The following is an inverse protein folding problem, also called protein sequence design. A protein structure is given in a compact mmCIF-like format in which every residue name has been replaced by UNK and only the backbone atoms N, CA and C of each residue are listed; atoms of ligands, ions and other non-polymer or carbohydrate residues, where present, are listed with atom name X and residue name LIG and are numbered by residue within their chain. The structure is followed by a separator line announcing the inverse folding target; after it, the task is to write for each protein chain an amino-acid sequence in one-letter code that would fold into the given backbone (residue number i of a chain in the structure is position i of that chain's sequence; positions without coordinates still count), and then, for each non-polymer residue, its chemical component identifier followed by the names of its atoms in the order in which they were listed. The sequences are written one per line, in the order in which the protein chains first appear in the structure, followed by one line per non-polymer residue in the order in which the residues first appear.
data_IF_375318853788
#
_entry.id   IF_375318853788
#
_cell.length_a   1.000
_cell.length_b   1.000
_cell.length_c   1.000
_cell.angle_alpha   90.00
_cell.angle_beta   90.00
_cell.angle_gamma   90.00
#
_symmetry.space_group_name_H-M   'P 1'
#
loop_
_entity.id
_entity.type
_entity.pdbx_description
1 polymer ?
#
# COMPACT_ATOMS: atom_id res chain seq x y z
N UNK A 1 0.90 46.55 89.83
CA UNK A 1 0.25 45.45 90.34
C UNK A 1 -1.00 44.54 89.86
N UNK A 2 -0.97 43.67 88.91
CA UNK A 2 -1.89 42.36 89.14
C UNK A 2 -1.36 41.99 87.74
N UNK A 3 -0.92 40.69 87.77
CA UNK A 3 -1.38 39.40 87.05
C UNK A 3 -2.82 39.19 87.14
N UNK A 4 -3.19 38.56 85.81
CA UNK A 4 -4.04 37.39 86.52
C UNK A 4 -4.14 36.31 85.43
N UNK A 5 -3.80 35.77 85.06
CA UNK A 5 -3.87 34.33 84.25
C UNK A 5 -5.54 34.13 84.46
N UNK A 6 -6.27 33.66 83.09
CA UNK A 6 -7.22 32.12 83.41
C UNK A 6 -8.06 32.09 82.05
N UNK A 7 -7.59 30.32 82.15
CA UNK A 7 -9.10 29.74 81.77
C UNK A 7 -9.17 29.87 80.09
N UNK A 8 -8.78 28.38 79.84
CA UNK A 8 -8.82 27.55 78.73
C UNK A 8 -10.76 27.04 78.61
N UNK A 9 -11.04 27.49 77.62
CA UNK A 9 -12.92 26.97 76.87
C UNK A 9 -12.33 26.27 75.31
N UNK A 10 -12.15 24.97 75.42
CA UNK A 10 -12.56 24.44 74.07
C UNK A 10 -13.78 23.61 73.73
N UNK A 11 -13.94 24.98 72.62
CA UNK A 11 -15.41 24.25 71.77
C UNK A 11 -15.48 24.03 70.08
N UNK A 12 -15.16 22.77 69.70
CA UNK A 12 -14.76 21.84 68.76
C UNK A 12 -16.58 22.40 68.13
N UNK A 13 -16.63 22.97 66.57
CA UNK A 13 -17.82 22.65 66.06
C UNK A 13 -17.59 23.16 64.49
N UNK A 14 -17.41 22.14 63.70
CA UNK A 14 -17.60 21.82 62.13
C UNK A 14 -17.88 22.85 61.51
N UNK A 15 -17.38 22.63 60.55
CA UNK A 15 -17.69 22.98 58.69
C UNK A 15 -17.69 24.47 57.97
N UNK A 16 -16.81 24.38 57.47
CA UNK A 16 -16.77 25.60 56.36
C UNK A 16 -16.16 24.77 54.77
N UNK A 17 -17.00 24.73 54.00
CA UNK A 17 -17.08 24.45 52.78
C UNK A 17 -16.28 25.38 52.20
N UNK A 18 -14.88 25.43 51.14
CA UNK A 18 -14.55 26.20 50.54
C UNK A 18 -13.91 25.91 49.02
N UNK A 19 -14.78 25.57 48.48
CA UNK A 19 -13.84 25.43 46.48
C UNK A 19 -12.80 25.53 46.40
N UNK A 20 -12.06 23.55 46.42
CA UNK A 20 -10.57 23.76 44.94
C UNK A 20 -11.36 23.50 43.81
N UNK A 21 -10.78 24.37 43.08
CA UNK A 21 -11.13 24.73 41.94
C UNK A 21 -10.63 22.99 41.13
N UNK A 22 -11.66 22.18 41.02
CA UNK A 22 -11.46 21.30 40.11
C UNK A 22 -10.74 21.51 38.87
N UNK A 23 -9.72 21.66 38.66
CA UNK A 23 -8.64 22.10 37.48
C UNK A 23 -8.64 20.33 37.09
N UNK A 24 -9.46 20.82 35.93
CA UNK A 24 -9.87 19.32 34.96
C UNK A 24 -7.80 19.32 34.32
N UNK A 25 -7.35 18.10 34.19
CA UNK A 25 -6.26 17.71 33.87
C UNK A 25 -6.07 17.92 32.44
N UNK A 26 -5.36 19.04 32.26
CA UNK A 26 -4.96 19.48 30.60
C UNK A 26 -4.42 18.14 30.21
N UNK A 27 -4.99 17.88 28.98
CA UNK A 27 -4.23 16.48 28.38
C UNK A 27 -3.02 17.06 27.81
N UNK A 28 -1.64 16.54 28.37
CA UNK A 28 -0.84 17.48 27.73
C UNK A 28 -0.53 17.22 25.99
N UNK A 29 -0.25 17.68 25.00
CA UNK A 29 -0.87 17.88 23.34
C UNK A 29 0.24 16.35 22.95
N UNK A 30 -0.74 15.90 22.56
CA UNK A 30 0.14 14.70 21.96
C UNK A 30 1.04 14.98 20.69
N UNK A 31 2.21 14.41 21.11
CA UNK A 31 3.86 14.52 20.75
C UNK A 31 3.58 13.85 18.92
N UNK A 32 3.78 14.40 17.79
CA UNK A 32 4.32 14.06 16.97
C UNK A 32 5.09 12.95 16.72
N UNK A 33 5.54 12.39 17.24
CA UNK A 33 6.14 10.69 17.68
C UNK A 33 5.17 9.86 17.80
N UNK A 34 4.28 10.02 18.94
CA UNK A 34 2.91 9.41 19.52
C UNK A 34 1.83 9.12 17.81
N UNK A 35 1.42 9.99 17.38
CA UNK A 35 0.98 10.11 16.26
C UNK A 35 1.15 9.59 15.36
N UNK A 36 2.75 9.72 14.88
CA UNK A 36 3.33 9.09 13.69
C UNK A 36 3.58 7.28 14.25
N UNK A 37 3.76 6.77 15.47
CA UNK A 37 3.26 5.30 15.71
C UNK A 37 2.26 4.86 15.76
N UNK A 38 1.02 5.55 16.10
CA UNK A 38 -0.61 5.18 16.35
C UNK A 38 -0.71 5.05 14.72
N UNK A 39 -0.05 5.79 13.63
CA UNK A 39 -0.75 5.62 12.59
C UNK A 39 0.03 4.94 11.63
N UNK A 40 1.19 4.55 11.69
CA UNK A 40 2.40 3.42 11.47
C UNK A 40 1.61 1.74 12.37
N UNK A 41 0.61 1.88 13.15
CA UNK A 41 -0.28 0.38 13.73
C UNK A 41 -1.44 0.66 12.81
N UNK A 42 -2.15 1.56 12.31
CA UNK A 42 -2.93 1.67 11.77
C UNK A 42 -2.62 1.41 10.18
N UNK A 43 -1.92 1.77 9.61
CA UNK A 43 -1.03 1.32 8.59
C UNK A 43 -1.15 -0.35 8.42
N UNK A 44 -0.62 -0.63 9.36
CA UNK A 44 -0.04 -2.11 9.14
C UNK A 44 -1.37 -2.97 9.23
N UNK A 45 -1.86 -2.51 10.28
CA UNK A 45 -3.36 -3.03 10.76
C UNK A 45 -4.35 -3.61 9.35
N UNK A 46 -4.09 -2.15 8.61
CA UNK A 46 -4.78 -2.09 7.34
C UNK A 46 -4.49 -2.96 6.52
N UNK A 47 -3.15 -2.63 6.04
CA UNK A 47 -2.83 -3.57 5.03
C UNK A 47 -2.27 -4.91 4.87
N UNK A 48 -2.46 -5.67 6.26
CA UNK A 48 -2.26 -7.26 6.67
C UNK A 48 -3.95 -7.24 7.29
N UNK A 49 -4.93 -6.46 6.43
CA UNK A 49 -6.31 -6.86 6.32
C UNK A 49 -6.80 -7.26 7.89
N UNK A 50 -6.16 -6.80 8.97
CA UNK A 50 -5.96 -7.33 10.33
C UNK A 50 -7.36 -6.28 10.80
N UNK A 51 -7.59 -5.35 10.65
CA UNK A 51 -8.52 -4.07 10.88
C UNK A 51 -8.44 -2.81 9.92
N UNK A 52 -9.91 -2.85 9.41
CA UNK A 52 -10.12 -1.63 8.24
C UNK A 52 -10.00 -0.46 9.32
N UNK A 53 -8.35 0.63 9.20
CA UNK A 53 -8.61 1.52 9.82
C UNK A 53 -7.72 2.63 9.20
N UNK A 54 -7.60 2.33 7.41
CA UNK A 54 -7.57 3.29 6.96
C UNK A 54 -7.47 4.75 6.73
N UNK A 55 -8.90 5.21 7.41
CA UNK A 55 -9.18 6.88 7.23
C UNK A 55 -8.10 7.28 8.59
N UNK A 56 -7.92 6.34 9.81
CA UNK A 56 -7.61 6.62 10.84
C UNK A 56 -6.12 6.66 10.46
N UNK A 57 -5.59 5.77 9.91
CA UNK A 57 -3.79 6.32 9.49
C UNK A 57 -3.74 7.07 8.96
N UNK A 58 -4.04 7.78 7.70
CA UNK A 58 -4.05 9.00 6.93
C UNK A 58 -4.61 9.84 8.16
N UNK A 59 -5.55 10.17 8.55
CA UNK A 59 -5.70 10.85 9.84
C UNK A 59 -4.66 11.41 10.97
N UNK A 60 -4.19 10.36 11.60
CA UNK A 60 -2.96 10.05 12.41
C UNK A 60 -1.69 10.78 11.97
N UNK A 61 -1.34 10.17 10.64
CA UNK A 61 -0.19 10.67 9.47
C UNK A 61 -0.21 11.77 9.55
N UNK A 62 -1.60 12.05 8.78
CA UNK A 62 -1.37 13.76 8.37
C UNK A 62 -1.22 14.45 9.62
N UNK A 63 -1.45 14.55 10.90
CA UNK A 63 -1.04 14.99 11.92
C UNK A 63 0.30 15.20 12.01
N UNK A 64 0.49 14.12 12.11
CA UNK A 64 2.07 13.81 12.69
C UNK A 64 3.06 14.51 11.86
N UNK A 65 3.12 14.47 10.09
CA UNK A 65 3.65 15.06 9.35
C UNK A 65 3.46 16.75 9.40
N UNK A 66 2.50 17.27 9.99
CA UNK A 66 2.21 18.51 10.11
C UNK A 66 2.52 19.20 11.63
N UNK A 67 3.30 18.27 12.20
CA UNK A 67 3.96 18.55 13.75
C UNK A 67 5.46 18.43 13.18
N UNK A 68 5.70 17.20 12.67
CA UNK A 68 7.25 17.38 12.43
C UNK A 68 6.97 17.03 10.66
N UNK A 69 7.83 18.25 10.05
CA UNK A 69 7.74 17.70 8.62
C UNK A 69 8.97 17.25 8.31
N UNK A 70 10.13 16.82 8.73
CA UNK A 70 11.45 15.78 8.31
C UNK A 70 10.94 14.51 8.75
N UNK A 71 9.62 14.16 9.23
CA UNK A 71 9.63 12.22 9.47
C UNK A 71 9.23 11.73 7.97
N UNK A 72 10.46 11.66 7.07
CA UNK A 72 10.18 11.15 6.07
C UNK A 72 9.71 9.45 5.60
N UNK A 73 9.06 9.17 6.68
CA UNK A 73 8.79 7.74 7.22
C UNK A 73 6.99 7.54 7.09
N UNK A 74 6.75 8.74 8.32
CA UNK A 74 5.32 9.07 8.31
C UNK A 74 4.90 9.65 6.79
N UNK A 75 5.92 10.40 6.06
CA UNK A 75 5.29 10.53 4.65
C UNK A 75 5.76 9.51 3.77
N UNK A 76 6.27 9.20 3.94
CA UNK A 76 6.29 7.45 3.17
C UNK A 76 4.58 6.60 3.41
N UNK A 77 4.16 6.34 4.48
CA UNK A 77 3.05 5.49 5.02
C UNK A 77 2.13 6.00 4.90
N UNK A 78 1.86 7.60 4.46
CA UNK A 78 1.08 8.33 4.31
C UNK A 78 0.31 8.59 3.23
N UNK A 79 1.77 8.60 2.00
CA UNK A 79 1.61 8.23 0.46
C UNK A 79 1.11 6.76 0.20
N UNK A 80 1.70 5.71 0.84
CA UNK A 80 1.09 4.64 0.37
C UNK A 80 -0.55 4.29 0.82
N UNK A 81 -0.37 5.14 2.18
CA UNK A 81 -1.94 5.01 2.43
C UNK A 81 -3.22 5.77 1.24
N UNK A 82 -3.04 6.64 0.96
CA UNK A 82 -3.66 7.46 -0.22
C UNK A 82 -3.47 6.46 -1.35
N UNK A 83 -2.69 5.86 -1.89
CA UNK A 83 -2.40 4.72 -2.76
C UNK A 83 -3.22 3.66 -2.63
N UNK A 84 -3.46 2.92 -1.56
CA UNK A 84 -4.45 1.73 -1.01
C UNK A 84 -5.75 2.62 -0.33
N UNK A 85 -6.29 3.30 -0.58
CA UNK A 85 -7.27 4.06 -0.69
C UNK A 85 -7.35 4.57 -2.29
N UNK A 86 -7.00 5.29 -2.77
CA UNK A 86 -7.04 4.41 -4.24
C UNK A 86 -7.07 3.32 -5.22
N UNK A 87 -6.62 2.61 -4.85
CA UNK A 87 -6.64 1.65 -5.90
C UNK A 87 -7.81 0.55 -5.18
N UNK A 88 -8.23 0.45 -3.76
CA UNK A 88 -9.02 0.46 -3.57
C UNK A 88 -10.62 1.03 -4.02
N UNK A 89 -10.62 1.81 -4.54
CA UNK A 89 -11.26 2.49 -4.91
C UNK A 89 -11.84 2.22 -6.28
N UNK A 90 -10.74 2.65 -6.88
CA UNK A 90 -10.77 2.73 -8.57
C UNK A 90 -11.21 1.72 -9.61
N UNK A 91 -12.46 2.08 -10.64
CA UNK A 91 -13.27 1.28 -10.89
C UNK A 91 -12.60 1.15 -12.68
N UNK A 92 -12.50 2.49 -12.96
CA UNK A 92 -12.57 2.95 -14.40
C UNK A 92 -11.29 4.08 -13.78
N UNK A 93 -10.17 3.88 -14.31
CA UNK A 93 -8.86 4.57 -14.20
C UNK A 93 -9.29 6.24 -15.28
N UNK A 94 -9.93 5.89 -16.51
CA UNK A 94 -10.07 6.99 -17.91
C UNK A 94 -10.90 7.72 -16.57
N UNK A 95 -12.00 7.56 -15.98
CA UNK A 95 -13.55 8.09 -15.52
C UNK A 95 -12.98 7.89 -13.94
N UNK A 96 -12.14 8.62 -14.03
CA UNK A 96 -11.86 8.16 -11.99
C UNK A 96 -12.95 9.36 -11.23
N UNK A 97 -13.17 8.66 -9.88
CA UNK A 97 -14.00 10.16 -9.41
C UNK A 97 -12.93 11.30 -8.47
N UNK A 98 -14.28 11.85 -8.30
CA UNK A 98 -13.36 13.16 -7.50
C UNK A 98 -12.15 12.97 -6.46
N UNK A 99 -12.55 11.89 -5.42
CA UNK A 99 -12.65 11.08 -4.66
C UNK A 99 -10.90 10.52 -4.58
N UNK A 100 -11.33 9.80 -5.99
CA UNK A 100 -9.74 9.32 -6.31
C UNK A 100 -8.30 9.85 -7.12
N UNK A 101 -9.05 11.14 -7.73
CA UNK A 101 -8.43 11.89 -8.17
C UNK A 101 -7.60 12.81 -7.38
N UNK A 102 -8.33 12.64 -5.96
CA UNK A 102 -7.72 13.43 -5.00
C UNK A 102 -6.73 12.79 -3.93
N UNK A 103 -7.33 11.31 -4.07
CA UNK A 103 -6.03 10.49 -3.27
C UNK A 103 -5.14 10.56 -4.19
N UNK A 104 -4.74 10.17 -5.20
CA UNK A 104 -3.74 9.89 -5.73
C UNK A 104 -2.66 10.98 -5.94
N UNK A 105 -3.56 12.06 -5.66
CA UNK A 105 -2.48 12.95 -5.74
C UNK A 105 -1.95 13.32 -4.76
N UNK A 106 -2.70 12.73 -3.86
CA UNK A 106 -1.93 13.17 -2.07
C UNK A 106 -1.05 12.06 -1.69
N UNK A 107 -0.90 11.02 -2.20
CA UNK A 107 -0.06 9.94 -2.62
C UNK A 107 1.05 10.58 -3.35
N UNK A 108 0.93 10.94 -4.34
CA UNK A 108 2.11 11.76 -4.92
C UNK A 108 2.85 12.44 -4.47
N UNK A 109 2.44 13.64 -3.65
CA UNK A 109 2.99 14.48 -2.79
C UNK A 109 3.37 14.34 -1.62
N UNK A 110 3.00 13.18 -1.08
CA UNK A 110 3.60 12.75 0.21
C UNK A 110 4.76 12.08 0.07
N UNK A 111 4.71 10.86 -1.28
CA UNK A 111 5.65 10.38 -1.54
C UNK A 111 7.02 11.35 -2.35
N UNK A 112 7.49 11.80 -2.92
CA UNK A 112 7.64 13.47 -3.48
C UNK A 112 8.38 13.64 -1.88
N UNK A 113 7.49 13.75 -0.77
CA UNK A 113 8.58 14.38 0.29
C UNK A 113 9.14 13.12 1.18
N UNK A 114 8.82 11.94 0.93
CA UNK A 114 9.59 10.42 1.23
C UNK A 114 10.72 10.20 0.91
N UNK A 115 10.87 10.83 -0.38
CA UNK A 115 12.18 10.32 -1.30
C UNK A 115 13.00 11.43 -1.18
N UNK A 116 12.58 12.75 -0.81
CA UNK A 116 13.82 13.43 -0.60
C UNK A 116 14.53 13.27 1.30
N UNK A 117 12.92 12.90 1.87
CA UNK A 117 13.87 12.72 3.51
C UNK A 117 14.02 11.40 3.58
N UNK A 118 13.89 10.40 2.96
CA UNK A 118 14.47 8.88 2.78
C UNK A 118 15.35 8.15 2.28
N UNK A 119 16.14 9.42 1.54
CA UNK A 119 16.76 9.24 -0.03
C UNK A 119 18.07 7.39 0.31
N UNK A 120 18.11 7.17 1.23
CA UNK A 120 18.16 5.69 1.59
C UNK A 120 17.47 4.47 1.15
N UNK A 121 16.57 4.37 1.51
CA UNK A 121 15.36 3.66 1.04
C UNK A 121 15.11 3.65 -0.74
N UNK A 122 15.41 2.96 -1.26
CA UNK A 122 15.67 2.45 -2.79
C UNK A 122 14.05 2.45 -3.40
N UNK A 123 13.44 1.95 -2.12
CA UNK A 123 11.91 1.29 -3.12
C UNK A 123 10.81 2.21 -2.96
N UNK A 124 11.14 3.68 -2.26
CA UNK A 124 10.47 4.78 -2.45
C UNK A 124 9.96 5.46 -3.99
N UNK A 125 11.51 5.54 -4.63
CA UNK A 125 11.68 5.90 -5.72
C UNK A 125 10.27 5.21 -6.44
N UNK A 126 10.14 3.94 -6.50
CA UNK A 126 9.29 3.44 -7.32
C UNK A 126 7.60 3.90 -7.17
N UNK A 127 7.34 3.85 -5.95
CA UNK A 127 5.82 3.81 -5.60
C UNK A 127 5.94 5.64 -5.86
N UNK A 128 6.49 6.39 -5.13
CA UNK A 128 6.58 7.82 -5.80
C UNK A 128 6.41 7.54 -7.23
N UNK A 129 6.85 7.35 -8.15
CA UNK A 129 7.06 7.08 -10.16
C UNK A 129 5.49 5.92 -10.35
N UNK A 130 4.90 5.19 -10.05
CA UNK A 130 3.54 4.59 -9.79
C UNK A 130 2.21 5.52 -9.13
N UNK A 131 2.64 6.38 -8.50
CA UNK A 131 1.74 7.51 -7.67
C UNK A 131 1.72 8.59 -9.20
N UNK A 132 2.71 9.15 -9.50
CA UNK A 132 2.76 10.04 -10.33
C UNK A 132 2.38 9.71 -11.70
N UNK A 133 2.17 8.30 -12.32
CA UNK A 133 2.05 7.73 -13.60
C UNK A 133 0.63 7.92 -13.16
N UNK A 134 -0.15 7.23 -12.63
CA UNK A 134 -1.53 6.65 -12.00
C UNK A 134 -1.90 8.17 -12.49
N UNK A 135 -1.24 8.86 -11.58
CA UNK A 135 -2.34 10.60 -11.53
C UNK A 135 -2.54 11.06 -13.04
N UNK A 136 -1.52 10.89 -13.50
CA UNK A 136 -1.37 11.16 -15.23
C UNK A 136 -2.60 10.87 -15.88
N UNK A 137 -2.74 9.38 -15.61
CA UNK A 137 -3.75 8.85 -16.04
C UNK A 137 -4.81 9.21 -15.51
N UNK A 138 -5.15 9.26 -14.38
CA UNK A 138 -6.70 9.41 -13.82
C UNK A 138 -7.05 11.17 -14.19
N UNK A 139 -5.91 12.05 -14.48
CA UNK A 139 -5.85 13.24 -15.24
C UNK A 139 -5.83 13.56 -16.33
N UNK A 140 -5.66 12.81 -17.17
CA UNK A 140 -5.49 12.74 -18.68
C UNK A 140 -4.25 13.99 -19.16
N UNK A 141 -3.35 13.44 -18.18
CA UNK A 141 -2.21 15.06 -18.37
C UNK A 141 -0.76 13.64 -19.19
N UNK A 142 -0.79 13.45 -20.38
CA UNK A 142 0.40 13.18 -21.13
C UNK A 142 1.96 12.95 -20.74
N UNK A 143 1.95 14.71 -20.09
CA UNK A 143 2.85 15.15 -19.58
C UNK A 143 3.56 14.60 -17.75
N UNK A 144 2.22 14.24 -17.42
CA UNK A 144 2.42 13.49 -16.27
C UNK A 144 2.73 12.15 -16.07
N UNK A 145 1.87 11.71 -17.25
CA UNK A 145 2.02 10.42 -17.78
C UNK A 145 3.63 10.38 -17.85
N UNK A 146 4.45 10.89 -19.30
CA UNK A 146 5.54 10.82 -19.29
C UNK A 146 6.28 11.06 -18.15
N UNK A 147 6.62 11.48 -17.76
CA UNK A 147 7.04 12.19 -16.62
C UNK A 147 7.25 10.87 -15.20
N UNK A 148 5.84 10.02 -15.06
CA UNK A 148 5.68 9.00 -14.31
C UNK A 148 6.54 7.41 -14.96
N UNK A 149 6.72 7.10 -16.14
CA UNK A 149 7.31 6.39 -17.05
C UNK A 149 8.88 7.00 -16.73
N UNK A 150 9.07 8.02 -17.18
CA UNK A 150 10.63 8.27 -16.69
C UNK A 150 11.38 8.09 -15.24
N UNK A 151 10.14 8.30 -14.52
CA UNK A 151 10.44 7.89 -12.88
C UNK A 151 10.48 6.25 -12.81
N UNK A 152 9.67 5.77 -13.26
CA UNK A 152 9.58 3.92 -13.11
C UNK A 152 10.81 3.14 -13.65
N UNK A 153 10.94 3.94 -14.94
CA UNK A 153 12.63 3.48 -15.29
C UNK A 153 13.56 3.81 -14.70
N UNK A 154 13.62 4.55 -14.02
CA UNK A 154 15.00 5.49 -13.43
C UNK A 154 15.05 4.91 -11.75
N UNK A 155 13.32 4.56 -11.62
CA UNK A 155 13.53 3.19 -9.84
C UNK A 155 13.80 2.13 -10.30
N UNK A 156 13.43 1.41 -11.19
CA UNK A 156 14.26 0.09 -12.21
C UNK A 156 15.48 -0.15 -12.31
N UNK A 157 15.90 0.87 -12.61
CA UNK A 157 17.70 0.96 -12.84
C UNK A 157 18.45 0.97 -11.60
N UNK A 158 17.62 1.96 -10.31
CA UNK A 158 18.45 1.60 -9.11
C UNK A 158 18.38 0.85 -8.19
N UNK A 159 17.28 -0.17 -7.94
CA UNK A 159 16.91 -1.61 -7.63
C UNK A 159 15.77 -2.16 -8.62
N UNK A 160 16.10 -3.16 -9.33
CA UNK A 160 15.36 -4.06 -10.71
C UNK A 160 14.33 -4.77 -9.87
N UNK A 161 14.86 -5.39 -8.73
CA UNK A 161 14.05 -6.78 -7.98
C UNK A 161 13.04 -6.46 -7.42
N UNK A 162 13.04 -4.92 -7.03
CA UNK A 162 12.18 -4.03 -6.25
C UNK A 162 10.85 -3.38 -7.25
N UNK A 163 11.45 -2.40 -8.42
CA UNK A 163 10.74 -1.66 -8.48
C UNK A 163 9.95 -2.04 -10.20
N UNK A 164 11.09 -3.09 -10.54
CA UNK A 164 10.09 -3.86 -11.94
C UNK A 164 8.52 -4.29 -11.40
N UNK A 165 8.56 -4.83 -9.94
CA UNK A 165 7.03 -5.01 -9.82
C UNK A 165 6.47 -3.55 -10.14
N UNK A 166 6.96 -2.23 -9.54
CA UNK A 166 5.97 -1.12 -9.34
C UNK A 166 5.83 -0.72 -10.82
N UNK A 167 6.75 -0.88 -11.68
CA UNK A 167 6.07 -0.94 -13.32
C UNK A 167 4.81 -1.73 -13.56
N UNK A 168 5.18 -3.22 -13.50
CA UNK A 168 4.04 -3.73 -14.05
C UNK A 168 2.40 -3.99 -13.29
N UNK A 169 2.62 -3.43 -11.64
CA UNK A 169 1.96 -3.26 -11.17
C UNK A 169 1.24 -2.03 -11.22
N UNK A 170 1.29 -1.10 -12.34
CA UNK A 170 0.78 0.40 -11.75
C UNK A 170 0.34 0.31 -14.00
N UNK A 171 1.83 0.19 -14.76
CA UNK A 171 1.44 0.16 -16.18
C UNK A 171 0.40 -0.76 -16.73
N UNK A 172 0.89 -1.95 -16.41
CA UNK A 172 0.05 -2.96 -17.15
C UNK A 172 -1.37 -3.26 -17.04
N UNK A 173 -1.94 -2.45 -15.80
CA UNK A 173 -3.05 -2.52 -15.42
C UNK A 173 -4.12 -1.51 -16.50
N UNK A 174 -3.34 -0.38 -17.25
CA UNK A 174 -4.23 1.20 -18.28
C UNK A 174 -3.61 0.73 -19.86
N UNK A 175 -3.04 0.17 -20.09
CA UNK A 175 -2.33 0.02 -21.32
C UNK A 175 -3.06 -1.02 -22.18
N UNK A 176 -3.26 -0.95 -23.41
CA UNK A 176 -4.16 -1.69 -24.36
C UNK A 176 -2.89 -3.34 -23.96
N UNK A 177 -3.16 -4.19 -24.86
CA UNK A 177 -2.07 -5.09 -24.45
C UNK A 177 -1.56 -5.37 -25.65
N UNK A 178 -1.76 -4.63 -26.68
CA UNK A 178 -0.78 -4.91 -28.02
C UNK A 178 0.42 -3.31 -27.87
N UNK A 179 -0.08 -2.61 -27.04
CA UNK A 179 1.09 -1.26 -26.89
C UNK A 179 2.31 -1.76 -26.58
N UNK A 180 3.44 -0.80 -27.07
CA UNK A 180 4.78 -1.05 -26.28
C UNK A 180 4.68 -1.24 -25.06
N UNK A 181 4.02 -0.44 -24.28
CA UNK A 181 4.37 -0.46 -23.06
C UNK A 181 3.92 -1.68 -22.06
N UNK A 182 2.88 -2.26 -22.55
CA UNK A 182 2.56 -3.74 -21.99
C UNK A 182 3.07 -4.93 -22.80
N UNK A 183 4.07 -4.32 -23.79
CA UNK A 183 5.31 -5.32 -24.41
C UNK A 183 6.30 -5.00 -23.32
N UNK A 184 6.46 -4.01 -22.89
CA UNK A 184 7.96 -3.41 -21.80
C UNK A 184 7.17 -4.28 -20.40
N UNK A 185 6.14 -4.15 -19.93
CA UNK A 185 6.02 -4.43 -18.71
C UNK A 185 5.97 -6.30 -18.89
N UNK A 186 5.74 -6.98 -19.85
CA UNK A 186 6.13 -8.87 -20.00
C UNK A 186 7.69 -8.60 -19.91
N UNK A 187 8.31 -8.23 -20.64
CA UNK A 187 9.62 -8.19 -20.24
C UNK A 187 10.34 -8.02 -18.55
N UNK A 188 9.73 -7.20 -17.89
CA UNK A 188 9.68 -7.33 -16.39
C UNK A 188 9.51 -8.80 -15.59
N UNK A 189 8.68 -9.30 -15.85
CA UNK A 189 7.97 -10.30 -15.27
C UNK A 189 8.87 -11.54 -15.89
N UNK A 190 9.86 -11.85 -16.94
CA UNK A 190 11.06 -12.51 -17.53
C UNK A 190 10.66 -13.79 -17.17
N UNK A 191 11.11 -15.35 -17.77
CA UNK A 191 11.20 -16.61 -17.95
C UNK A 191 11.09 -16.82 -15.68
N UNK A 192 10.30 -17.24 -15.74
CA UNK A 192 10.24 -17.77 -14.17
C UNK A 192 12.17 -19.04 -13.97
N UNK A 193 12.27 -19.73 -14.89
CA UNK A 193 13.56 -20.64 -15.02
C UNK A 193 14.60 -19.71 -15.31
N UNK A 194 14.74 -18.36 -15.43
CA UNK A 194 16.07 -17.83 -15.37
C UNK A 194 15.72 -17.23 -13.85
N UNK A 195 17.44 -17.47 -13.65
CA UNK A 195 17.40 -17.08 -11.70
C UNK A 195 17.90 -16.00 -12.05
N UNK A 196 17.61 -14.93 -12.48
CA UNK A 196 18.64 -13.92 -13.14
C UNK A 196 17.65 -12.54 -12.26
N UNK A 197 16.45 -12.72 -11.72
CA UNK A 197 15.57 -11.43 -11.14
C UNK A 197 14.75 -11.60 -10.61
N UNK A 198 15.18 -11.10 -8.66
CA UNK A 198 14.27 -11.54 -8.01
C UNK A 198 13.88 -12.86 -7.61
N UNK A 199 14.62 -13.63 -6.91
CA UNK A 199 14.69 -14.51 -5.78
C UNK A 199 13.98 -15.14 -4.47
N UNK A 200 13.14 -15.52 -4.19
CA UNK A 200 12.68 -15.37 -2.76
C UNK A 200 13.66 -16.41 -1.69
N UNK A 201 14.55 -17.46 -2.58
CA UNK A 201 16.17 -17.74 -2.01
C UNK A 201 16.67 -16.72 -1.59
N UNK A 202 17.03 -16.42 -2.41
CA UNK A 202 18.53 -14.69 -2.13
C UNK A 202 18.04 -13.22 -1.77
N UNK A 203 16.58 -12.96 -1.80
CA UNK A 203 15.89 -12.08 -1.31
C UNK A 203 14.72 -12.17 -0.55
N UNK A 204 14.53 -13.48 0.16
CA UNK A 204 13.59 -13.41 1.08
C UNK A 204 12.64 -12.36 1.69
N UNK A 205 12.77 -11.32 1.76
CA UNK A 205 11.94 -10.23 2.30
C UNK A 205 11.50 -9.67 0.66
N UNK A 206 11.71 -9.30 -0.18
CA UNK A 206 11.45 -8.85 -1.15
C UNK A 206 10.66 -9.89 -2.71
N UNK A 207 11.56 -10.73 -2.82
CA UNK A 207 11.06 -11.66 -3.35
C UNK A 207 10.20 -12.83 -3.15
N UNK A 208 10.33 -12.85 -1.79
CA UNK A 208 9.93 -14.12 -1.17
C UNK A 208 8.74 -13.73 -0.59
N UNK A 209 8.41 -14.74 0.87
CA UNK A 209 6.80 -14.44 2.37
C UNK A 209 7.80 -13.88 3.24
N UNK A 210 9.21 -13.49 3.53
CA UNK A 210 9.08 -13.68 4.70
C UNK A 210 9.39 -11.79 4.99
N UNK A 211 8.36 -10.71 3.93
CA UNK A 211 8.83 -9.48 4.04
C UNK A 211 7.97 -8.90 4.87
N UNK A 212 6.94 -8.04 4.40
CA UNK A 212 5.97 -7.26 4.92
C UNK A 212 4.42 -8.03 3.89
N UNK A 213 4.51 -8.37 3.01
CA UNK A 213 3.92 -9.34 2.40
C UNK A 213 3.81 -11.14 2.57
N UNK A 214 3.47 -11.12 2.92
CA UNK A 214 3.17 -12.61 3.81
C UNK A 214 2.98 -14.04 2.90
N UNK A 215 2.04 -13.36 1.25
CA UNK A 215 1.61 -14.46 0.36
C UNK A 215 1.76 -13.61 -0.80
N UNK A 216 3.34 -12.58 -0.38
CA UNK A 216 3.73 -12.08 -1.81
C UNK A 216 3.74 -13.24 -3.32
N UNK A 217 5.13 -14.23 -2.82
CA UNK A 217 4.75 -15.54 -4.11
C UNK A 217 3.57 -15.74 -4.89
N UNK A 218 2.45 -15.74 -4.09
CA UNK A 218 1.38 -16.28 -4.30
C UNK A 218 0.24 -15.23 -5.04
N UNK A 219 0.63 -13.89 -4.84
CA UNK A 219 -0.01 -12.89 -5.53
C UNK A 219 0.62 -12.48 -6.23
N UNK A 220 2.13 -12.69 -6.70
CA UNK A 220 2.95 -12.31 -8.02
C UNK A 220 2.95 -13.14 -8.84
N UNK A 221 2.69 -14.45 -8.66
CA UNK A 221 2.26 -15.39 -8.98
C UNK A 221 0.94 -15.60 -10.23
N UNK A 222 -0.24 -14.97 -9.28
CA UNK A 222 -1.66 -14.91 -10.27
C UNK A 222 -1.24 -13.35 -10.74
N UNK A 223 -0.59 -12.58 -10.79
CA UNK A 223 -0.47 -11.19 -11.10
C UNK A 223 0.30 -11.39 -12.59
N UNK A 224 1.22 -12.48 -12.56
CA UNK A 224 2.40 -13.05 -13.78
C UNK A 224 1.29 -13.56 -14.67
N UNK A 225 0.56 -14.60 -14.27
CA UNK A 225 -0.50 -15.36 -15.07
C UNK A 225 -1.65 -14.57 -15.62
N UNK A 226 -1.96 -13.10 -15.14
CA UNK A 226 -2.86 -12.52 -15.76
C UNK A 226 -2.02 -11.75 -16.79
N UNK A 227 -1.59 -11.21 -16.32
CA UNK A 227 -0.28 -10.81 -17.70
C UNK A 227 -0.34 -11.49 -19.11
N UNK A 228 0.27 -13.06 -18.36
CA UNK A 228 0.28 -13.55 -20.18
C UNK A 228 -0.90 -14.50 -20.20
N UNK A 229 -2.21 -13.75 -19.87
CA UNK A 229 -3.35 -14.23 -20.62
C UNK A 229 -3.84 -13.07 -21.09
N UNK A 230 -3.72 -11.45 -20.45
CA UNK A 230 -3.86 -10.63 -21.36
C UNK A 230 -2.92 -10.83 -22.86
N UNK A 231 -1.92 -11.02 -22.60
CA UNK A 231 -0.66 -11.27 -23.70
C UNK A 231 -1.08 -12.37 -24.79
N UNK A 232 -2.31 -12.99 -24.45
CA UNK A 232 -2.93 -14.00 -25.27
C UNK A 232 -1.87 -15.76 -24.94
N UNK A 233 -1.55 -16.01 -24.10
CA UNK A 233 -0.74 -16.94 -23.51
C UNK A 233 -1.18 -17.93 -22.72
N UNK A 234 -2.01 -18.06 -23.15
CA UNK A 234 -2.84 -19.33 -22.12
C UNK A 234 -1.81 -20.47 -21.20
N UNK A 235 -0.98 -20.83 -22.41
CA UNK A 235 0.01 -21.64 -21.63
C UNK A 235 1.02 -21.54 -20.79
N UNK A 236 2.12 -20.18 -20.78
CA UNK A 236 2.32 -19.38 -19.92
C UNK A 236 1.25 -19.26 -18.83
N UNK A 237 0.17 -18.61 -18.48
CA UNK A 237 -0.42 -18.30 -17.56
C UNK A 237 -1.04 -19.13 -16.87
N UNK A 238 -1.35 -20.42 -17.05
CA UNK A 238 -2.05 -21.47 -16.46
C UNK A 238 -0.52 -22.35 -15.88
N UNK A 239 0.70 -21.79 -16.82
CA UNK A 239 2.15 -22.33 -15.78
C UNK A 239 2.00 -21.33 -14.28
N UNK A 240 1.76 -19.99 -14.20
CA UNK A 240 2.13 -19.32 -13.38
C UNK A 240 0.32 -19.74 -12.44
N UNK A 241 -0.64 -19.79 -12.66
CA UNK A 241 -1.69 -19.94 -11.62
C UNK A 241 -1.31 -21.24 -11.27
N UNK A 242 -0.49 -22.44 -11.75
CA UNK A 242 -0.39 -23.59 -11.04
C UNK A 242 0.79 -23.58 -9.72
N UNK A 243 1.54 -22.83 -10.45
CA UNK A 243 2.61 -22.22 -9.39
C UNK A 243 2.49 -21.88 -8.12
N UNK A 244 1.58 -20.49 -8.62
CA UNK A 244 0.44 -20.02 -7.17
C UNK A 244 -0.47 -20.81 -6.39
N UNK A 245 -0.70 -22.10 -6.95
CA UNK A 245 -1.24 -23.07 -6.13
C UNK A 245 -0.36 -24.00 -5.11
N UNK A 246 0.91 -23.95 -5.57
CA UNK A 246 1.83 -24.44 -4.48
C UNK A 246 2.28 -24.29 -3.22
N UNK A 247 2.28 -25.17 -2.42
CA UNK A 247 3.02 -24.78 -0.89
C UNK A 247 3.97 -24.14 -0.48
N UNK A 248 3.66 -22.39 0.03
CA UNK A 248 4.44 -21.81 0.11
C UNK A 248 4.26 -21.76 1.45
N UNK A 249 3.46 -22.28 2.36
CA UNK A 249 3.22 -21.74 4.02
C UNK A 249 4.58 -21.69 4.80
N UNK A 250 5.64 -22.74 4.80
CA UNK A 250 6.84 -22.46 5.56
C UNK A 250 7.81 -21.37 4.98
N UNK A 251 7.52 -20.74 4.19
CA UNK A 251 7.89 -19.42 3.52
C UNK A 251 7.29 -18.00 3.94
N UNK A 252 6.38 -17.55 4.28
CA UNK A 252 5.83 -16.90 4.87
C UNK A 252 5.36 -16.92 6.33
N UNK A 253 3.64 -16.44 6.90
CA UNK A 253 3.94 -16.59 7.72
C UNK A 253 2.86 -17.73 8.45
N UNK A 254 3.14 -18.63 8.23
CA UNK A 254 2.50 -20.23 7.75
C UNK A 254 0.73 -20.11 8.03
N UNK A 255 0.22 -19.01 7.29
CA UNK A 255 -1.52 -19.10 6.94
C UNK A 255 -1.86 -19.34 5.87
N UNK A 256 -3.22 -19.51 6.07
CA UNK A 256 -3.43 -20.09 4.68
C UNK A 256 -3.84 -19.11 3.78
N UNK A 257 -3.17 -18.76 2.62
CA UNK A 257 -3.35 -17.92 1.59
C UNK A 257 -4.69 -17.65 1.39
N UNK A 258 -5.67 -16.86 1.62
CA UNK A 258 -6.63 -16.08 1.81
C UNK A 258 -7.42 -15.93 0.13
N UNK A 259 -6.62 -16.00 -1.04
CA UNK A 259 -7.24 -15.65 -1.84
C UNK A 259 -6.86 -16.83 -3.01
N UNK A 260 -6.68 -17.92 -2.42
CA UNK A 260 -6.41 -19.46 -3.57
C UNK A 260 -7.17 -19.98 -4.39
N UNK A 261 -8.93 -19.36 -4.05
CA UNK A 261 -9.88 -19.58 -5.00
C UNK A 261 -10.05 -18.64 -6.03
N UNK A 262 -8.92 -17.47 -6.19
CA UNK A 262 -8.68 -16.66 -7.19
C UNK A 262 -7.96 -17.86 -8.29
N UNK A 263 -6.87 -17.73 -7.47
CA UNK A 263 -5.97 -18.55 -8.65
C UNK A 263 -6.53 -20.01 -9.10
N UNK A 264 -7.29 -20.72 -8.45
CA UNK A 264 -8.22 -22.02 -8.70
C UNK A 264 -9.04 -21.54 -10.08
N UNK A 265 -10.30 -20.52 -9.79
CA UNK A 265 -10.62 -20.02 -10.94
C UNK A 265 -10.44 -19.56 -12.14
N UNK A 266 -8.90 -18.84 -11.71
CA UNK A 266 -7.95 -17.79 -13.06
C UNK A 266 -7.60 -19.61 -14.20
N UNK A 267 -7.08 -20.54 -13.05
CA UNK A 267 -6.61 -21.45 -13.77
C UNK A 267 -7.73 -22.65 -14.48
N UNK A 268 -9.04 -22.81 -13.80
CA UNK A 268 -10.03 -23.32 -14.63
C UNK A 268 -10.71 -22.58 -16.00
N UNK A 269 -10.57 -21.21 -15.92
CA UNK A 269 -10.86 -20.48 -16.63
C UNK A 269 -9.99 -19.81 -17.87
N UNK A 270 -8.64 -20.15 -17.70
CA UNK A 270 -7.38 -19.35 -18.49
C UNK A 270 -7.63 -19.04 -20.11
N UNK A 271 -8.82 -20.07 -20.84
CA UNK A 271 -8.56 -20.15 -22.09
C UNK A 271 -9.66 -18.85 -22.14
N UNK A 272 -10.99 -19.21 -21.44
CA UNK A 272 -11.85 -17.74 -21.84
C UNK A 272 -11.70 -16.64 -21.29
N UNK A 273 -10.47 -16.43 -20.50
CA UNK A 273 -9.60 -15.18 -20.08
C UNK A 273 -9.51 -14.83 -21.15
N UNK A 274 -8.17 -15.62 -21.53
CA UNK A 274 -7.59 -15.24 -23.19
C UNK A 274 -8.74 -14.63 -24.07
N UNK A 275 -9.34 -15.96 -24.53
CA UNK A 275 -10.27 -15.20 -25.84
C UNK A 275 -10.87 -13.72 -25.29
N UNK A 276 -11.51 -13.13 -24.40
CA UNK A 276 -11.99 -12.38 -24.17
C UNK A 276 -10.90 -10.69 -24.15
N UNK A 277 -9.73 -11.31 -23.13
CA UNK A 277 -8.79 -9.95 -24.06
C UNK A 277 -8.13 -10.39 -25.38
N UNK A 278 -8.60 -11.17 -26.60
CA UNK A 278 -8.30 -11.52 -27.80
C UNK A 278 -9.40 -10.69 -28.76
N UNK A 279 -10.58 -10.55 -28.32
CA UNK A 279 -11.49 -10.48 -28.50
C UNK A 279 -12.00 -8.95 -29.32
N UNK A 280 -12.57 -7.96 -30.09
CA UNK A 280 -12.26 -6.79 -30.13
C UNK A 280 -13.28 -5.60 -29.38
N UNK A 281 -13.66 -6.26 -28.10
CA UNK A 281 -14.38 -5.29 -27.22
C UNK A 281 -14.11 -4.90 -25.86
N UNK A 282 -12.63 -4.33 -25.97
CA UNK A 282 -11.87 -3.76 -24.36
C UNK A 282 -12.81 -3.79 -22.77
N UNK A 283 -14.59 -3.65 -23.17
CA UNK A 283 -14.92 -3.00 -22.35
C UNK A 283 -15.83 -4.61 -21.05
N UNK A 284 -15.02 -5.90 -22.17
CA UNK A 284 -15.36 -7.14 -21.50
C UNK A 284 -14.12 -7.36 -21.09
N UNK A 285 -12.55 -7.25 -21.03
CA UNK A 285 -11.37 -6.95 -21.01
C UNK A 285 -11.73 -7.83 -19.54
N UNK A 286 -11.09 -9.73 -18.50
CA UNK A 286 -11.25 -9.49 -17.66
C UNK A 286 -10.17 -8.49 -17.06
N UNK A 287 -10.46 -8.22 -15.32
CA UNK A 287 -9.46 -7.43 -14.40
C UNK A 287 -8.48 -8.18 -14.05
N UNK A 288 -7.06 -7.73 -14.14
CA UNK A 288 -6.11 -8.26 -13.48
C UNK A 288 -6.04 -8.41 -12.07
N UNK A 289 -5.27 -9.63 -11.40
CA UNK A 289 -5.48 -9.14 -9.87
C UNK A 289 -4.71 -8.16 -9.39
N UNK A 290 -5.20 -7.81 -8.21
CA UNK A 290 -4.72 -6.31 -7.37
C UNK A 290 -5.79 -5.57 -7.66
N UNK A 291 -7.51 -5.85 -8.28
CA UNK A 291 -8.15 -4.60 -8.92
C UNK A 291 -9.28 -4.56 -7.41
N UNK A 292 -9.29 -3.34 -7.53
CA UNK A 292 -10.42 -3.07 -6.32
C UNK A 292 -9.45 -4.08 -4.56
N UNK A 293 -10.93 -4.97 -4.41
CA UNK A 293 -10.71 -5.67 -2.88
C UNK A 293 -9.17 -6.36 -2.81
N UNK A 294 -8.82 -6.30 -4.22
CA UNK A 294 -7.69 -7.52 -4.06
C UNK A 294 -6.09 -7.10 -4.44
N UNK A 295 -6.32 -5.40 -4.53
CA UNK A 295 -5.32 -4.46 -4.28
C UNK A 295 -4.69 -4.01 -3.13
N UNK A 296 -3.87 -4.62 -3.33
CA UNK A 296 -2.71 -5.07 -1.96
C UNK A 296 -2.97 -6.31 -1.30
N UNK A 297 -3.85 -6.24 -1.03
CA UNK A 297 -4.60 -7.28 0.01
C UNK A 297 -4.29 -8.82 -0.54
N UNK A 298 -3.89 -9.25 -1.74
CA UNK A 298 -3.27 -10.29 -2.41
C UNK A 298 -2.30 -11.04 -2.11
N UNK A 299 -1.11 -10.12 -1.72
CA UNK A 299 0.18 -10.05 -1.24
C UNK A 299 -0.21 -10.12 0.29
N UNK A 300 -0.79 -9.10 0.75
CA UNK A 300 -0.65 -8.65 2.03
C UNK A 300 -1.82 -8.97 3.27
N UNK A 301 -2.79 -9.58 2.84
CA UNK A 301 -3.32 -10.12 3.96
C UNK A 301 -3.49 -11.36 4.35
N UNK A 302 -2.89 -11.60 5.49
CA UNK A 302 -2.77 -12.58 6.53
C UNK A 302 -3.86 -13.43 7.23
#
# INVERSE_FOLDING_TARGET
MRFELFSVVAVILCVGIGCGSDGEPTQSPVSASALAKAGEEAFYDTLLGRKDRAQEAVDLLSKAVRLNPNDGLSFFRLGMMHMFRFAQSVADYRNATAFEREEIRKAQAALDRAVDLVPEDRTIPGFRAAATYMRGVVEQSQEIEQLGLEQLRSAIALYPEFNSFDFIGTVAFVVPRDSPLYAEALEYVGDPLSAASCSPFTEPQICGNAGKAPHNIEGSLVLFGDLFAKAGDARRAAGFYRLALADFSNMGNGKPWRFRSLAEERLATVNQRVALYLDSDPANDPPLVGYRQEACAVCHFE
#
